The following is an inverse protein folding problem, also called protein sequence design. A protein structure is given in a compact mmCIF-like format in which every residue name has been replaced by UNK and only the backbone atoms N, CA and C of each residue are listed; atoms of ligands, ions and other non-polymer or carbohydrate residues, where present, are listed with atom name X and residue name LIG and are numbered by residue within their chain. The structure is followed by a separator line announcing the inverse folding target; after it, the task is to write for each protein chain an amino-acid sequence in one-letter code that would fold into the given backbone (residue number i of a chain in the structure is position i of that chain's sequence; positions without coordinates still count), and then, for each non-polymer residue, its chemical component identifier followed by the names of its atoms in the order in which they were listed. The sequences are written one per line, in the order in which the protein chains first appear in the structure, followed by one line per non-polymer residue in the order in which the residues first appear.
data_IF_649932390740
#
_entry.id   IF_649932390740
#
_cell.length_a   1.000
_cell.length_b   1.000
_cell.length_c   1.000
_cell.angle_alpha   90.00
_cell.angle_beta   90.00
_cell.angle_gamma   90.00
#
_symmetry.space_group_name_H-M   'P 1'
#
loop_
_entity.id
_entity.type
_entity.pdbx_description
1 polymer ?
#
# COMPACT_ATOMS: atom_id res chain seq x y z
N UNK A 1 -7.44 19.34 -11.65
CA UNK A 1 -6.58 17.97 -10.91
C UNK A 1 -6.49 16.77 -11.86
N UNK A 2 -5.22 16.62 -12.14
CA UNK A 2 -4.63 15.84 -13.05
C UNK A 2 -4.07 14.37 -12.19
N UNK A 3 -5.44 13.32 -12.46
CA UNK A 3 -4.79 11.87 -11.74
C UNK A 3 -4.04 11.28 -13.01
N UNK A 4 -3.21 10.96 -12.84
CA UNK A 4 -2.63 9.94 -13.29
C UNK A 4 -2.82 8.44 -13.08
N UNK A 5 -3.73 7.63 -13.65
CA UNK A 5 -3.32 5.72 -13.19
C UNK A 5 -2.39 5.55 -13.25
N UNK A 6 -2.08 4.75 -11.86
CA UNK A 6 -0.67 3.92 -11.95
C UNK A 6 -0.89 2.73 -11.99
N UNK A 7 -2.12 2.31 -11.77
CA UNK A 7 -2.29 0.91 -11.56
C UNK A 7 -3.63 0.92 -11.52
N UNK A 8 -4.32 -0.47 -11.84
CA UNK A 8 -6.23 -0.69 -12.12
C UNK A 8 -6.12 -2.55 -10.93
N UNK A 9 -6.13 -2.38 -10.35
CA UNK A 9 -6.18 -3.71 -9.28
C UNK A 9 -7.58 -3.66 -9.18
N UNK A 10 -7.97 -5.00 -8.36
CA UNK A 10 -9.41 -6.07 -8.56
C UNK A 10 -9.80 -5.15 -6.94
N UNK A 11 -9.03 -4.44 -6.23
CA UNK A 11 -9.27 -4.37 -4.56
C UNK A 11 -9.06 -2.68 -4.80
N UNK A 12 -8.45 -2.19 -5.27
CA UNK A 12 -8.09 -0.65 -5.30
C UNK A 12 -7.44 -0.43 -6.55
N UNK A 13 -8.23 1.18 -7.00
CA UNK A 13 -7.09 1.69 -8.06
C UNK A 13 -5.87 2.54 -7.40
N UNK A 14 -4.69 2.70 -8.08
CA UNK A 14 -3.83 3.28 -7.65
C UNK A 14 -3.19 5.03 -8.67
N UNK A 15 -3.33 5.87 -7.64
CA UNK A 15 -3.26 6.79 -8.87
C UNK A 15 -2.08 8.10 -8.36
N UNK A 16 -1.39 8.42 -9.59
CA UNK A 16 -0.52 9.48 -9.13
C UNK A 16 -0.66 11.14 -9.09
N UNK A 17 -0.66 11.55 -7.79
CA UNK A 17 -1.53 12.68 -7.63
C UNK A 17 -0.97 14.02 -7.49
N UNK A 18 -0.88 15.21 -7.87
CA UNK A 18 -0.13 16.59 -7.12
C UNK A 18 -0.28 16.39 -5.94
N UNK A 19 0.02 16.68 -5.12
CA UNK A 19 0.29 17.00 -3.52
C UNK A 19 0.88 18.12 -3.14
N UNK A 20 0.69 19.13 -2.92
CA UNK A 20 0.89 20.47 -2.37
C UNK A 20 2.34 20.58 -3.38
N UNK A 21 3.78 20.36 -2.67
CA UNK A 21 4.81 20.72 -4.21
C UNK A 21 5.61 19.78 -4.39
N UNK A 22 4.57 18.43 -4.53
CA UNK A 22 5.37 17.40 -4.33
C UNK A 22 4.21 16.47 -5.11
N UNK A 23 4.77 15.19 -5.48
CA UNK A 23 3.71 14.08 -5.86
C UNK A 23 3.14 13.14 -4.78
N UNK A 24 2.35 12.42 -4.88
CA UNK A 24 1.34 11.50 -3.83
C UNK A 24 1.17 9.94 -4.60
N UNK A 25 0.75 9.12 -4.02
CA UNK A 25 0.05 8.17 -4.53
C UNK A 25 -1.46 8.41 -3.60
N UNK A 26 -2.19 8.06 -4.73
CA UNK A 26 -3.64 7.76 -3.65
C UNK A 26 -4.09 6.69 -4.15
N UNK A 27 -4.26 5.85 -3.24
CA UNK A 27 -4.83 4.29 -3.19
C UNK A 27 -6.43 4.09 -3.12
N UNK A 28 -7.05 4.04 -4.21
CA UNK A 28 -8.93 4.18 -3.75
C UNK A 28 -9.44 2.81 -3.93
N UNK A 29 -9.91 2.60 -2.61
CA UNK A 29 -10.61 1.16 -2.98
C UNK A 29 -12.12 1.40 -3.84
N UNK A 30 -12.69 0.74 -4.69
CA UNK A 30 -13.43 0.63 -5.54
C UNK A 30 -14.86 0.03 -4.81
N UNK A 31 -15.75 0.95 -5.29
CA UNK A 31 -17.20 -0.05 -4.66
C UNK A 31 -17.55 -1.37 -5.63
N UNK A 32 -18.09 -2.56 -4.87
CA UNK A 32 -18.03 -3.83 -5.68
C UNK A 32 -19.68 -3.79 -5.97
N UNK A 33 -19.53 -3.71 -7.17
CA UNK A 33 -21.74 -3.78 -7.61
C UNK A 33 -21.92 -5.35 -7.75
N UNK A 34 -21.44 -6.16 -6.55
CA UNK A 34 -22.01 -7.22 -6.58
C UNK A 34 -22.66 -6.88 -5.03
N UNK A 35 -21.53 -6.53 -4.19
CA UNK A 35 -22.19 -6.61 -2.99
C UNK A 35 -23.23 -5.75 -2.59
N UNK A 36 -24.13 -5.94 -1.60
CA UNK A 36 -25.04 -5.08 -0.61
C UNK A 36 -24.47 -3.53 -0.23
N UNK A 37 -24.79 -2.55 -0.33
CA UNK A 37 -24.20 -1.01 -0.58
C UNK A 37 -23.85 -0.73 0.91
N UNK A 38 -24.81 -1.18 1.88
CA UNK A 38 -24.19 -0.84 3.48
C UNK A 38 -22.84 -1.68 3.77
N UNK A 39 -23.15 -3.12 3.19
CA UNK A 39 -22.10 -4.02 3.54
C UNK A 39 -20.45 -3.79 2.55
N UNK A 40 -20.81 -3.02 1.39
CA UNK A 40 -19.76 -2.81 0.85
C UNK A 40 -18.56 -1.15 1.06
N UNK A 41 -19.48 -0.36 1.91
CA UNK A 41 -19.30 0.73 2.73
C UNK A 41 -18.20 0.31 3.82
N UNK A 42 -19.12 -0.44 4.62
CA UNK A 42 -18.16 -1.27 5.61
C UNK A 42 -16.88 -1.82 5.51
N UNK A 43 -16.95 -3.22 4.27
CA UNK A 43 -15.72 -3.71 3.95
C UNK A 43 -14.80 -2.62 3.45
N UNK A 44 -15.14 -1.79 2.88
CA UNK A 44 -14.17 -0.51 2.34
C UNK A 44 -13.32 -0.09 3.27
N UNK A 45 -14.29 0.68 4.49
CA UNK A 45 -13.98 1.54 5.19
C UNK A 45 -13.15 0.65 5.96
N UNK A 46 -13.29 -0.53 6.67
CA UNK A 46 -12.47 -1.79 7.47
C UNK A 46 -11.11 -2.01 7.17
N UNK A 47 -11.13 -2.28 5.46
CA UNK A 47 -9.74 -2.55 4.90
C UNK A 47 -9.05 -1.09 4.82
N UNK A 48 -9.86 -0.15 4.43
CA UNK A 48 -8.86 1.35 4.44
C UNK A 48 -8.18 1.36 5.73
N UNK A 49 -8.47 1.38 7.09
CA UNK A 49 -7.99 1.98 8.29
C UNK A 49 -7.15 0.64 8.80
N UNK A 50 -7.44 -1.11 7.96
CA UNK A 50 -6.64 -1.95 8.57
C UNK A 50 -4.95 -1.57 7.64
N UNK A 51 -5.03 -1.26 6.60
CA UNK A 51 -4.17 -0.80 5.32
C UNK A 51 -3.21 0.11 6.18
N UNK A 52 -4.34 0.93 6.84
CA UNK A 52 -3.03 2.54 7.27
C UNK A 52 -2.27 2.14 8.38
N UNK A 53 -3.28 1.14 9.46
CA UNK A 53 -2.60 0.89 10.77
C UNK A 53 -1.16 -0.16 10.16
N UNK A 54 -1.47 -1.20 9.35
CA UNK A 54 -0.50 -2.12 8.91
C UNK A 54 0.71 -1.73 8.46
N UNK A 55 0.56 -0.59 8.16
CA UNK A 55 1.62 0.33 7.46
C UNK A 55 2.20 1.25 8.66
N UNK A 56 1.54 1.59 9.90
CA UNK A 56 2.07 2.35 10.56
C UNK A 56 2.50 1.01 11.52
N UNK A 57 2.15 -0.05 11.76
CA UNK A 57 3.10 -0.88 12.37
C UNK A 57 4.03 -1.20 12.14
N UNK A 58 4.25 -1.74 10.76
CA UNK A 58 5.64 -1.73 10.11
C UNK A 58 6.54 -1.15 10.08
N UNK A 59 6.37 0.53 10.02
CA UNK A 59 7.28 1.16 10.29
C UNK A 59 7.55 1.44 11.97
N UNK A 60 7.51 0.99 12.26
CA UNK A 60 7.50 0.85 14.03
C UNK A 60 8.75 0.00 14.04
N UNK A 61 8.63 -1.11 13.08
CA UNK A 61 9.94 -2.49 13.70
C UNK A 61 11.33 -1.48 12.69
N UNK A 62 11.53 -0.31 11.88
CA UNK A 62 12.25 0.07 11.30
C UNK A 62 12.17 -0.12 9.64
N UNK A 63 11.36 -1.36 9.16
CA UNK A 63 11.06 -1.57 8.10
C UNK A 63 10.13 0.46 7.28
N UNK A 64 11.04 0.69 6.33
CA UNK A 64 10.94 1.50 5.26
C UNK A 64 9.39 1.46 4.62
N UNK A 65 8.31 2.14 5.23
CA UNK A 65 7.34 2.08 4.55
C UNK A 65 6.56 3.47 4.01
N UNK A 66 6.31 3.90 3.00
CA UNK A 66 5.28 5.21 2.66
C UNK A 66 4.81 5.45 4.06
N UNK A 67 4.98 7.19 3.77
CA UNK A 67 4.54 7.60 4.94
C UNK A 67 2.86 8.23 4.32
N UNK A 68 2.21 8.18 5.35
CA UNK A 68 0.70 8.41 5.31
C UNK A 68 0.28 9.89 5.52
N UNK A 69 -0.41 10.70 4.13
CA UNK A 69 -0.41 11.93 3.60
C UNK A 69 -1.60 12.38 4.80
N UNK A 70 -2.69 11.61 4.63
CA UNK A 70 -3.54 11.49 4.67
C UNK A 70 -4.63 10.34 4.27
N UNK A 71 -5.73 10.00 5.69
CA UNK A 71 -6.65 9.13 5.31
C UNK A 71 -8.15 9.74 5.62
N UNK A 72 -8.87 8.82 4.37
CA UNK A 72 -10.28 9.14 4.40
C UNK A 72 -11.20 7.54 4.41
N UNK A 73 -11.17 7.12 5.23
CA UNK A 73 -12.20 6.14 5.44
C UNK A 73 -13.60 6.21 4.63
N UNK A 74 -14.36 6.99 4.42
CA UNK A 74 -15.41 6.94 3.95
C UNK A 74 -15.39 6.90 2.36
N UNK A 75 -14.38 7.79 2.09
CA UNK A 75 -14.23 7.42 0.91
C UNK A 75 -13.65 6.28 0.68
N UNK A 76 -12.75 5.37 1.18
CA UNK A 76 -11.74 4.70 1.28
C UNK A 76 -10.54 4.65 0.77
N UNK A 77 -9.98 5.95 0.60
CA UNK A 77 -8.74 6.48 0.21
C UNK A 77 -7.57 6.67 1.04
N UNK A 78 -6.33 6.04 0.85
CA UNK A 78 -5.47 6.39 1.50
C UNK A 78 -4.40 7.68 0.00
N UNK A 79 -4.06 8.53 0.93
CA UNK A 79 -2.87 9.16 0.19
C UNK A 79 -1.89 8.91 0.83
N UNK A 80 -0.59 8.83 0.44
CA UNK A 80 0.99 8.41 0.72
C UNK A 80 1.79 8.89 -0.09
N UNK A 81 3.20 8.71 0.64
CA UNK A 81 4.41 9.12 -0.12
C UNK A 81 4.22 8.45 -1.39
N UNK A 82 5.10 9.30 -2.64
CA UNK A 82 4.70 8.66 -3.99
C UNK A 82 6.57 8.04 -3.64
N UNK A 83 6.80 6.34 -3.80
CA UNK A 83 8.31 6.24 -4.05
C UNK A 83 8.62 5.55 -4.99
N UNK A 84 9.72 6.60 -5.68
CA UNK A 84 9.99 6.18 -6.93
C UNK A 84 10.91 5.14 -6.62
N UNK A 85 10.60 3.79 -7.59
CA UNK A 85 11.14 2.59 -7.83
C UNK A 85 11.02 1.18 -8.41
N UNK A 86 11.25 0.59 -8.66
CA UNK A 86 10.77 -0.74 -9.51
C UNK A 86 9.92 -1.62 -8.37
N UNK A 87 8.63 -2.29 -8.79
CA UNK A 87 8.06 -3.64 -7.79
C UNK A 87 8.83 -4.86 -7.94
N UNK A 88 8.86 -5.36 -6.81
CA UNK A 88 10.32 -6.26 -6.74
C UNK A 88 9.63 -7.76 -7.49
N UNK A 89 8.50 -7.53 -8.01
CA UNK A 89 7.79 -8.18 -8.37
C UNK A 89 8.18 -8.72 -10.17
N UNK A 90 8.27 -7.79 -10.50
CA UNK A 90 9.28 -7.32 -11.95
C UNK A 90 10.85 -7.72 -11.80
N UNK A 91 11.84 -7.60 -11.08
CA UNK A 91 13.14 -7.61 -10.83
C UNK A 91 13.30 -8.62 -9.60
N UNK A 92 12.73 -9.48 -9.41
CA UNK A 92 13.21 -10.81 -8.38
C UNK A 92 14.23 -11.02 -8.55
N UNK A 93 15.01 -11.08 -8.09
CA UNK A 93 16.56 -12.26 -8.29
C UNK A 93 16.79 -12.40 -6.49
N UNK A 94 17.70 -13.67 -6.52
CA UNK A 94 17.88 -14.55 -5.34
C UNK A 94 18.41 -13.32 -4.53
N UNK A 95 18.96 -12.25 -4.32
CA UNK A 95 19.31 -10.97 -3.97
C UNK A 95 17.99 -10.87 -2.83
N UNK A 96 17.39 -9.92 -4.19
CA UNK A 96 16.03 -9.50 -3.63
C UNK A 96 15.12 -10.71 -2.94
N UNK A 97 15.13 -11.81 -3.44
CA UNK A 97 14.40 -12.68 -2.35
C UNK A 97 15.04 -12.72 -0.69
N UNK A 98 16.15 -12.87 -0.36
CA UNK A 98 16.85 -12.95 0.84
C UNK A 98 16.54 -11.84 1.26
N UNK A 99 16.41 -10.46 1.10
CA UNK A 99 16.22 -9.17 1.61
C UNK A 99 14.26 -9.16 1.84
N UNK A 100 13.54 -9.95 0.95
CA UNK A 100 12.53 -9.92 1.70
C UNK A 100 12.11 -10.71 2.58
N UNK A 101 13.14 -12.01 2.66
CA UNK A 101 12.64 -13.34 3.49
C UNK A 101 13.34 -12.24 5.21
N UNK A 102 13.91 -11.70 4.91
CA UNK A 102 14.37 -10.74 6.39
C UNK A 102 13.46 -10.11 6.93
N UNK A 103 12.87 -9.32 5.95
CA UNK A 103 11.46 -8.59 6.34
C UNK A 103 10.45 -8.87 7.07
N UNK A 104 10.07 -9.82 6.13
CA UNK A 104 8.59 -10.93 6.76
C UNK A 104 9.54 -11.70 8.15
N UNK A 105 10.70 -12.12 8.59
CA UNK A 105 10.97 -12.41 9.61
C UNK A 105 10.94 -11.19 10.57
N UNK A 106 11.14 -9.80 10.26
CA UNK A 106 11.08 -9.05 11.15
C UNK A 106 10.14 -8.81 11.59
N UNK A 107 8.96 -8.63 10.64
CA UNK A 107 7.46 -8.49 11.09
C UNK A 107 6.89 -9.90 11.52
N UNK A 108 7.10 -11.21 11.39
CA UNK A 108 6.66 -12.36 12.38
C UNK A 108 7.26 -12.02 13.46
N UNK A 109 8.51 -11.48 14.02
CA UNK A 109 9.47 -11.33 15.57
C UNK A 109 8.29 -10.24 16.05
N UNK A 110 7.91 -9.44 15.36
CA UNK A 110 6.87 -8.54 16.37
C UNK A 110 5.54 -8.58 16.36
N UNK A 111 4.72 -9.75 15.59
CA UNK A 111 3.95 -10.13 16.32
C UNK A 111 2.97 -9.36 15.05
N UNK A 112 3.69 -8.90 13.89
CA UNK A 112 2.57 -8.28 12.86
C UNK A 112 2.50 -9.16 11.79
N UNK A 113 1.24 -9.38 11.21
CA UNK A 113 0.93 -10.49 10.29
C UNK A 113 0.19 -9.75 9.03
N UNK A 114 0.62 -9.72 8.20
CA UNK A 114 0.55 -9.26 6.99
C UNK A 114 -0.57 -10.58 6.35
N UNK A 115 -2.18 -10.26 5.84
CA UNK A 115 -2.42 -11.83 5.40
C UNK A 115 -1.80 -11.64 4.07
N UNK A 116 -1.59 -10.59 2.97
CA UNK A 116 -1.27 -10.62 1.95
C UNK A 116 0.53 -10.30 1.42
N UNK A 117 1.10 -10.93 2.05
CA UNK A 117 2.62 -10.29 1.68
C UNK A 117 2.73 -11.33 0.63
N UNK A 118 2.86 -10.62 -0.84
CA UNK A 118 3.64 -11.04 -2.01
C UNK A 118 4.72 -9.80 -2.39
N UNK A 119 5.38 -10.65 -3.72
CA UNK A 119 6.33 -9.55 -4.07
C UNK A 119 5.76 -7.98 -4.86
N UNK A 120 4.62 -8.45 -5.04
CA UNK A 120 3.96 -7.11 -5.61
C UNK A 120 3.63 -5.87 -4.47
N UNK A 121 3.78 -6.03 -3.18
CA UNK A 121 3.87 -5.08 -2.38
C UNK A 121 5.13 -5.10 -1.43
N UNK A 122 6.45 -5.14 -2.22
CA UNK A 122 7.81 -4.51 -2.06
C UNK A 122 8.12 -3.77 -3.29
N UNK A 123 8.68 -3.01 -2.49
CA UNK A 123 9.58 -1.76 -4.03
C UNK A 123 10.61 -1.48 -3.53
N UNK A 124 11.52 -1.61 -4.51
CA UNK A 124 13.10 -1.52 -4.91
C UNK A 124 13.16 -0.03 -4.88
N UNK A 125 13.60 0.70 -4.03
CA UNK A 125 14.14 2.06 -4.33
C UNK A 125 14.99 2.28 -5.41
N UNK A 126 14.44 3.12 -5.71
CA UNK A 126 16.07 3.64 -6.79
C UNK A 126 17.09 3.67 -6.31
N UNK A 127 17.31 4.03 -5.31
CA UNK A 127 18.80 4.28 -5.01
C UNK A 127 19.23 3.19 -3.75
N UNK A 128 18.68 2.24 -3.18
CA UNK A 128 18.77 1.65 -2.58
C UNK A 128 18.79 0.08 -3.47
#
# INVERSE_FOLDING_TARGET
LHYKIIKRGSEADVYLIPWHKTMAISKLRNPKKYRNITLDNLIRVRRTIHEATMLNDVKTTGIKTPFIYFLDPKRAEIIMEYIEGENVKEILSPEIGFEMGKYVSILHNKNIIHGDLTTSNFIKRKDE
#
